data_IF_663866992517
#
_entry.id   IF_663866992517
#
_cell.length_a   1.000
_cell.length_b   1.000
_cell.length_c   1.000
_cell.angle_alpha   90.00
_cell.angle_beta   90.00
_cell.angle_gamma   90.00
#
_symmetry.space_group_name_H-M   'P 1'
#
loop_
_entity.id
_entity.type
_entity.pdbx_description
1 polymer ?
#
# COMPACT_ATOMS: atom_id res chain seq x y z
N UNK A 1 -14.56 -2.84 4.36
CA UNK A 1 -13.28 -4.31 3.35
C UNK A 1 -12.32 -3.26 3.50
N UNK A 2 -12.25 -2.54 2.76
CA UNK A 2 -10.78 -1.57 2.43
C UNK A 2 -9.92 -1.07 3.74
N UNK A 3 -10.60 -0.76 4.28
CA UNK A 3 -9.94 -0.66 5.87
C UNK A 3 -9.68 -1.83 7.00
N UNK A 4 -10.51 -2.79 6.32
CA UNK A 4 -10.15 -4.10 7.31
C UNK A 4 -9.46 -4.78 6.41
N UNK A 5 -9.11 -4.92 5.47
CA UNK A 5 -7.93 -4.99 4.45
C UNK A 5 -6.48 -4.75 5.11
N UNK A 6 -7.08 -3.22 4.77
CA UNK A 6 -5.90 -2.41 5.55
C UNK A 6 -5.15 -2.73 6.87
N UNK A 7 -6.39 -2.28 7.93
CA UNK A 7 -5.67 -2.79 9.17
C UNK A 7 -4.85 -4.01 9.34
N UNK A 8 -5.63 -5.38 8.31
CA UNK A 8 -4.98 -6.68 8.62
C UNK A 8 -3.49 -7.11 7.80
N UNK A 9 -2.98 -5.67 6.71
CA UNK A 9 -2.04 -5.65 6.58
C UNK A 9 -0.85 -4.70 6.92
N UNK A 10 -1.44 -4.24 8.56
CA UNK A 10 -1.07 -3.18 9.45
C UNK A 10 -0.27 -4.91 10.22
N UNK A 11 -1.09 -5.25 10.48
CA UNK A 11 -0.56 -6.67 11.36
C UNK A 11 0.15 -7.94 10.89
N UNK A 12 0.18 -8.02 9.63
CA UNK A 12 1.02 -9.39 8.55
C UNK A 12 0.85 -9.42 7.34
N UNK A 13 1.90 -10.05 6.65
CA UNK A 13 1.99 -9.53 5.58
C UNK A 13 0.59 -10.38 4.54
N UNK A 14 -0.16 -9.88 3.51
CA UNK A 14 -0.93 -10.44 3.41
C UNK A 14 -1.30 -10.59 1.53
N UNK A 15 -1.86 -11.17 0.84
CA UNK A 15 -2.45 -11.17 -0.87
C UNK A 15 -3.85 -10.40 -0.70
N UNK A 16 -3.88 -9.32 -1.22
CA UNK A 16 -5.24 -9.06 -1.25
C UNK A 16 -5.52 -9.63 -3.20
N UNK A 17 -6.28 -10.14 -3.32
CA UNK A 17 -6.78 -10.36 -4.79
C UNK A 17 -8.46 -9.83 -4.76
N UNK A 18 -8.22 -9.10 -5.13
CA UNK A 18 -10.00 -8.60 -5.64
C UNK A 18 -9.88 -7.71 -7.57
N UNK A 19 -11.75 -7.66 -7.55
CA UNK A 19 -11.59 -7.59 -9.35
C UNK A 19 -10.63 -5.51 -9.10
N UNK A 20 -10.43 -5.19 -10.66
CA UNK A 20 -10.46 -4.09 -11.05
C UNK A 20 -11.46 -3.30 -10.52
N UNK A 21 -11.11 -2.00 -10.71
CA UNK A 21 -11.91 -0.77 -9.62
C UNK A 21 -12.52 -1.33 -8.17
N UNK A 22 -12.02 -2.24 -7.60
CA UNK A 22 -12.45 -2.80 -6.40
C UNK A 22 -11.54 -1.64 -5.29
N UNK A 23 -10.83 -0.83 -5.69
CA UNK A 23 -9.70 0.21 -5.06
C UNK A 23 -8.77 -0.53 -4.14
N UNK A 24 -7.93 -1.68 -5.30
CA UNK A 24 -6.86 -2.15 -4.80
C UNK A 24 -5.44 -1.33 -4.24
N UNK A 25 -5.49 0.16 -5.23
CA UNK A 25 -4.49 0.78 -5.17
C UNK A 25 -4.86 1.92 -3.62
N UNK A 26 -5.79 2.08 -3.66
CA UNK A 26 -6.45 2.89 -2.04
C UNK A 26 -5.86 2.35 -1.05
N UNK A 27 -6.65 0.75 -1.02
CA UNK A 27 -5.59 0.24 -0.04
C UNK A 27 -4.21 0.06 0.41
N UNK A 28 -3.35 0.04 -0.75
CA UNK A 28 -2.06 0.11 -0.54
C UNK A 28 -2.06 1.80 -0.07
N UNK A 29 -1.97 2.44 -0.54
CA UNK A 29 -2.03 3.74 -0.24
C UNK A 29 -2.76 4.23 0.95
N UNK A 30 -3.16 3.69 1.51
CA UNK A 30 -3.91 3.88 3.10
C UNK A 30 -2.77 2.83 3.75
N UNK A 31 -2.29 2.06 3.51
CA UNK A 31 -1.56 0.98 4.23
C UNK A 31 0.30 2.18 4.29
N UNK A 32 0.59 2.62 3.25
CA UNK A 32 1.78 3.79 2.80
C UNK A 32 1.57 4.95 4.01
N UNK A 33 0.81 5.38 4.39
CA UNK A 33 0.10 6.34 5.05
C UNK A 33 0.57 5.95 6.49
N UNK A 34 -0.37 4.72 6.86
CA UNK A 34 -0.17 4.34 8.20
C UNK A 34 0.86 3.86 8.65
N UNK A 35 1.37 3.43 8.10
CA UNK A 35 2.81 2.73 7.81
C UNK A 35 4.04 4.17 7.78
N UNK A 36 3.61 5.21 7.57
CA UNK A 36 4.96 6.47 7.19
C UNK A 36 5.57 6.86 7.85
N UNK A 37 5.16 7.09 9.32
CA UNK A 37 5.55 7.04 10.63
C UNK A 37 7.04 6.40 10.54
N UNK A 38 7.31 4.60 10.17
CA UNK A 38 8.16 4.27 10.32
C UNK A 38 9.41 4.40 9.07
N UNK A 39 9.14 5.45 7.89
CA UNK A 39 9.86 5.77 6.74
C UNK A 39 10.27 7.41 6.84
N UNK A 40 9.67 8.03 7.92
CA UNK A 40 10.05 9.64 8.14
C UNK A 40 11.62 9.46 8.96
N UNK A 41 12.59 10.55 8.16
CA UNK A 41 13.58 10.99 9.15
C UNK A 41 13.58 11.58 10.68
N UNK A 42 14.47 10.48 11.20
CA UNK A 42 15.76 9.89 10.50
C UNK A 42 16.10 8.91 10.21
N UNK A 43 14.90 8.03 10.23
CA UNK A 43 15.13 6.58 9.77
C UNK A 43 15.77 6.66 8.05
N UNK A 44 16.46 5.52 8.02
CA UNK A 44 16.94 5.10 6.55
C UNK A 44 15.78 4.19 6.04
N UNK A 45 15.13 3.71 6.52
CA UNK A 45 13.97 2.97 5.77
C UNK A 45 13.03 3.25 4.68
N UNK A 46 12.69 3.01 3.71
CA UNK A 46 12.46 3.02 2.44
C UNK A 46 10.98 2.01 2.11
N UNK A 47 10.08 2.69 1.57
CA UNK A 47 8.78 2.17 1.09
C UNK A 47 8.44 2.07 -0.50
N UNK A 48 8.72 0.77 -1.29
CA UNK A 48 8.18 1.11 -2.53
C UNK A 48 6.81 0.40 -3.24
N UNK A 49 6.33 1.70 -3.84
CA UNK A 49 5.27 0.96 -4.82
C UNK A 49 5.52 0.27 -5.88
N UNK A 50 5.60 -0.66 -6.10
CA UNK A 50 5.66 -1.41 -7.58
C UNK A 50 4.34 -1.58 -8.43
N UNK A 51 4.88 -0.64 -10.04
CA UNK A 51 3.95 -0.58 -11.11
C UNK A 51 4.56 -1.63 -12.18
N UNK A 52 3.58 -2.76 -13.41
CA UNK A 52 4.35 -3.60 -13.71
C UNK A 52 4.23 -2.86 -15.24
N UNK A 53 3.81 -1.86 -15.02
CA UNK A 53 4.54 -0.76 -16.89
C UNK A 53 4.63 0.47 -16.35
N UNK A 54 4.98 1.32 -17.30
CA UNK A 54 5.68 2.47 -17.36
C UNK A 54 4.16 3.51 -16.64
N UNK A 55 2.62 3.74 -18.09
CA UNK A 55 1.84 4.32 -17.75
C UNK A 55 1.23 4.11 -16.35
N UNK A 56 1.49 2.81 -15.79
CA UNK A 56 0.39 3.08 -14.25
C UNK A 56 1.62 3.38 -12.96
N UNK A 57 2.85 3.95 -13.39
CA UNK A 57 3.30 4.80 -12.77
C UNK A 57 3.02 5.86 -11.98
N UNK A 58 2.56 6.65 -13.41
CA UNK A 58 1.63 7.62 -13.17
C UNK A 58 0.62 8.50 -12.85
N UNK A 59 -0.35 7.05 -12.65
CA UNK A 59 -2.01 7.23 -12.46
C UNK A 59 -1.43 7.33 -10.73
#
# INVERSE_FOLDING_TARGET
>A
YQLDLCKRALEENIIVYLGTGCGKTHIAVLLIYELGHLIRKPRRDVCIFLAPTVPLVLQ
#
